data_IF_618513195198
#
_entry.id   IF_618513195198
#
_cell.length_a   1.000
_cell.length_b   1.000
_cell.length_c   1.000
_cell.angle_alpha   90.00
_cell.angle_beta   90.00
_cell.angle_gamma   90.00
#
_symmetry.space_group_name_H-M   'P 1'
#
loop_
_entity.id
_entity.type
_entity.pdbx_description
1 polymer ?
#
# COMPACT_ATOMS: atom_id res chain seq x y z
N UNK A 1 15.88 -0.51 -14.87
CA UNK A 1 15.07 0.26 -14.14
C UNK A 1 13.32 -0.54 -13.80
N UNK A 2 12.57 -0.64 -13.15
CA UNK A 2 11.66 -1.19 -12.61
C UNK A 2 10.34 -0.30 -11.89
N UNK A 3 9.34 -0.15 -12.09
CA UNK A 3 8.93 0.90 -11.00
C UNK A 3 7.73 0.20 -10.12
N UNK A 4 7.43 0.53 -8.70
CA UNK A 4 6.96 -0.12 -8.04
C UNK A 4 6.23 1.20 -7.14
N UNK A 5 4.81 0.63 -6.24
CA UNK A 5 3.87 1.35 -5.40
C UNK A 5 4.11 0.64 -4.20
N UNK A 6 3.72 0.64 -2.94
CA UNK A 6 3.33 0.45 -2.12
C UNK A 6 2.59 1.21 -0.77
N UNK A 7 2.13 0.64 0.21
CA UNK A 7 1.59 1.49 1.14
C UNK A 7 1.96 1.34 2.43
N UNK A 8 1.83 2.22 3.23
CA UNK A 8 2.01 2.13 4.49
C UNK A 8 0.31 2.22 4.94
N UNK A 9 -0.11 0.83 5.45
CA UNK A 9 -1.76 1.40 5.74
C UNK A 9 -1.81 1.48 7.27
N UNK A 10 -2.62 2.62 7.79
CA UNK A 10 -3.33 3.14 8.66
C UNK A 10 -4.77 2.93 9.00
N UNK A 11 -4.66 1.89 10.60
CA UNK A 11 -6.17 2.36 11.07
C UNK A 11 -6.36 3.59 11.98
N UNK A 12 -6.99 4.60 11.44
CA UNK A 12 -7.04 5.80 12.30
C UNK A 12 -7.70 5.64 12.96
N UNK A 13 -8.71 5.27 13.31
CA UNK A 13 -9.31 4.00 14.58
C UNK A 13 -8.98 4.47 16.08
N UNK A 14 -7.97 3.42 15.63
CA UNK A 14 -6.89 2.54 16.85
C UNK A 14 -5.70 3.21 16.69
N UNK A 15 -4.90 3.98 15.49
CA UNK A 15 -3.74 4.42 15.63
C UNK A 15 -2.76 2.98 15.29
N UNK A 16 -2.96 2.00 14.44
CA UNK A 16 -2.41 1.06 14.18
C UNK A 16 -1.73 0.94 12.76
N UNK A 17 -0.71 0.07 12.66
CA UNK A 17 -0.04 0.11 11.31
C UNK A 17 -0.15 -1.44 10.83
N UNK A 18 -0.37 -1.69 9.51
CA UNK A 18 -0.21 -2.76 8.85
C UNK A 18 0.96 -3.33 8.54
N UNK A 19 1.69 -4.29 9.08
CA UNK A 19 2.75 -4.65 8.73
C UNK A 19 2.45 -6.49 7.95
N UNK A 20 3.44 -6.64 7.17
CA UNK A 20 3.60 -7.59 6.61
C UNK A 20 4.48 -8.70 7.14
N UNK A 21 4.17 -9.96 7.45
CA UNK A 21 5.22 -10.72 7.54
C UNK A 21 5.67 -12.18 6.89
N UNK A 22 6.99 -12.05 6.43
CA UNK A 22 7.39 -13.55 5.78
C UNK A 22 7.80 -14.70 6.19
N UNK A 23 6.68 -15.75 6.88
CA UNK A 23 6.61 -16.73 7.68
C UNK A 23 8.35 -17.78 7.12
N UNK A 24 8.27 -17.70 6.02
CA UNK A 24 8.87 -18.27 5.46
C UNK A 24 10.53 -18.14 6.24
N UNK A 25 10.95 -16.86 6.63
CA UNK A 25 12.44 -16.42 7.28
C UNK A 25 12.34 -16.98 8.66
N UNK A 26 12.28 -17.83 9.30
CA UNK A 26 12.86 -18.30 10.99
C UNK A 26 13.27 -16.79 11.52
N UNK A 27 14.14 -16.15 11.31
CA UNK A 27 14.41 -14.66 11.70
C UNK A 27 13.06 -13.48 11.57
N UNK A 28 12.20 -13.85 11.37
CA UNK A 28 11.21 -12.69 10.64
C UNK A 28 11.38 -11.89 9.59
N UNK A 29 11.36 -11.93 8.57
CA UNK A 29 11.12 -10.62 7.83
C UNK A 29 9.72 -9.79 7.39
N UNK A 30 9.78 -8.40 8.23
CA UNK A 30 9.19 -7.52 8.02
C UNK A 30 8.93 -7.09 6.58
N UNK A 31 7.54 -7.02 6.25
CA UNK A 31 8.16 -5.85 5.67
C UNK A 31 6.31 -4.83 5.36
N UNK A 32 6.74 -3.49 4.34
CA UNK A 32 5.20 -2.60 3.69
C UNK A 32 4.96 -3.10 2.63
N UNK A 33 3.73 -3.37 2.40
CA UNK A 33 3.15 -4.17 0.85
C UNK A 33 3.77 -3.30 0.20
N UNK A 34 4.06 -3.85 -1.34
CA UNK A 34 4.66 -3.38 -1.86
C UNK A 34 4.91 -4.21 -3.12
N UNK A 35 4.95 -3.51 -4.95
CA UNK A 35 4.97 -4.34 -5.78
C UNK A 35 5.59 -3.52 -6.92
N UNK A 36 5.24 -4.44 -7.89
CA UNK A 36 5.56 -4.07 -8.88
C UNK A 36 4.52 -3.24 -9.94
N UNK A 37 4.48 -2.05 -10.75
CA UNK A 37 3.67 -1.76 -11.50
C UNK A 37 3.61 -2.33 -12.72
N UNK A 38 2.36 -2.72 -13.23
CA UNK A 38 2.45 -3.16 -14.54
C UNK A 38 1.54 -2.49 -15.45
N UNK A 39 1.93 -2.85 -16.90
CA UNK A 39 1.83 -1.54 -17.95
C UNK A 39 0.33 -1.43 -18.08
N UNK A 40 -0.19 0.28 -17.94
CA UNK A 40 -1.56 0.35 -18.54
C UNK A 40 -2.16 0.88 -17.12
N UNK A 41 -1.64 0.37 -16.44
CA UNK A 41 -1.82 0.79 -14.83
C UNK A 41 -1.32 2.15 -13.95
N UNK A 42 -1.79 2.69 -12.87
CA UNK A 42 -1.21 3.84 -12.45
C UNK A 42 -0.34 3.62 -11.06
N UNK A 43 0.44 4.45 -10.79
CA UNK A 43 1.22 4.18 -9.41
C UNK A 43 0.30 4.01 -8.56
N UNK A 44 -0.54 5.19 -8.03
CA UNK A 44 -1.81 4.78 -7.05
C UNK A 44 -2.32 3.76 -7.08
N UNK A 45 -2.66 2.99 -8.58
CA UNK A 45 -3.47 1.66 -8.59
C UNK A 45 -2.47 0.76 -8.10
N UNK A 46 -1.58 0.31 -8.67
CA UNK A 46 -0.41 -0.35 -8.54
C UNK A 46 -0.33 -0.38 -6.71
N UNK A 47 -0.18 0.86 -6.05
CA UNK A 47 -0.52 0.40 -4.24
C UNK A 47 -1.18 0.12 -3.99
N UNK A 48 -2.09 0.28 -4.66
CA UNK A 48 -3.61 -0.41 -3.59
C UNK A 48 -4.09 -1.42 -4.10
N UNK A 49 -3.93 -2.32 -5.66
CA UNK A 49 -3.65 -3.49 -5.69
C UNK A 49 -2.81 -4.29 -5.05
N UNK A 50 -1.45 -4.13 -4.61
CA UNK A 50 -0.29 -4.82 -4.09
C UNK A 50 -0.71 -4.75 -2.21
N UNK A 51 -1.17 -3.13 -2.14
CA UNK A 51 -1.43 -3.47 -0.13
C UNK A 51 -3.10 -4.77 -0.08
N UNK A 52 -3.46 -4.66 -1.46
CA UNK A 52 -4.70 -5.47 -1.23
C UNK A 52 -3.94 -7.18 -1.03
N UNK A 53 -3.41 -7.27 -1.91
CA UNK A 53 -2.85 -8.94 -2.26
C UNK A 53 -2.18 -8.73 -1.10
N UNK A 54 -0.63 -8.63 -0.60
CA UNK A 54 -0.12 -8.58 0.21
C UNK A 54 -0.40 -8.81 1.69
N UNK A 55 -1.08 -7.73 2.43
CA UNK A 55 -1.79 -7.11 3.54
C UNK A 55 -3.01 -7.74 3.73
N UNK A 56 -3.88 -7.64 2.78
CA UNK A 56 -5.37 -8.34 2.67
C UNK A 56 -6.26 -8.23 3.64
N UNK A 57 -6.43 -6.59 3.99
CA UNK A 57 -7.27 -6.11 4.53
C UNK A 57 -8.64 -5.50 3.91
N UNK A 58 -9.80 -6.29 4.76
CA UNK A 58 -10.87 -6.21 4.51
C UNK A 58 -12.16 -5.79 5.32
N UNK A 59 -12.20 -4.26 5.21
CA UNK A 59 -13.51 -3.47 5.84
C UNK A 59 -14.78 -3.77 5.57
N UNK A 60 -15.85 -3.71 6.36
CA UNK A 60 -17.19 -3.83 6.44
C UNK A 60 -17.21 -2.00 6.65
N UNK A 61 -17.61 -1.43 5.00
CA UNK A 61 -17.49 0.15 5.11
C UNK A 61 -18.25 0.52 6.11
N UNK A 62 -17.31 1.62 7.10
CA UNK A 62 -17.20 2.42 7.81
C UNK A 62 -18.09 3.86 7.10
N UNK A 63 -19.34 4.13 6.70
CA UNK A 63 -19.92 5.34 5.92
C UNK A 63 -19.98 6.54 7.42
N UNK A 64 -19.48 5.87 8.38
CA UNK A 64 -19.27 7.39 9.55
C UNK A 64 -18.13 7.76 10.08
N UNK A 65 -16.98 7.74 9.34
CA UNK A 65 -15.80 7.96 9.91
C UNK A 65 -15.17 9.21 8.97
N UNK A 66 -15.81 9.91 7.52
CA UNK A 66 -15.68 11.22 7.60
C UNK A 66 -16.86 11.72 6.50
N UNK A 67 -17.38 12.58 7.28
CA UNK A 67 -18.72 13.24 6.23
C UNK A 67 -18.64 14.10 5.00
N UNK A 68 -17.30 14.75 5.16
CA UNK A 68 -16.74 15.49 4.13
C UNK A 68 -16.09 14.91 2.71
N UNK A 69 -15.99 13.51 2.73
CA UNK A 69 -15.63 12.75 1.24
C UNK A 69 -16.86 12.01 0.75
N UNK A 70 -18.27 12.49 1.04
CA UNK A 70 -19.04 11.54 0.33
C UNK A 70 -19.98 12.28 -0.40
N UNK A 71 -19.44 13.80 -0.89
CA UNK A 71 -19.63 13.98 -2.28
C UNK A 71 -18.35 14.23 -3.34
N UNK A 72 -17.61 13.14 -3.43
CA UNK A 72 -16.39 13.26 -4.16
C UNK A 72 -16.33 12.29 -5.24
N UNK A 73 -17.57 10.96 -4.84
CA UNK A 73 -17.55 9.46 -5.49
C UNK A 73 -18.93 9.15 -5.46
N UNK A 74 -20.18 9.61 -6.73
CA UNK A 74 -21.39 9.28 -6.25
C UNK A 74 -21.90 7.67 -7.13
N UNK A 75 -20.76 7.63 -7.90
CA UNK A 75 -21.62 6.12 -8.55
C UNK A 75 -20.75 5.05 -8.81
N UNK A 76 -19.96 5.09 -7.65
CA UNK A 76 -19.56 3.75 -7.58
C UNK A 76 -20.36 2.28 -6.36
N UNK A 77 -21.23 1.82 -7.49
CA UNK A 77 -21.85 0.77 -7.05
C UNK A 77 -21.27 0.22 -6.39
N UNK A 78 -20.23 -0.48 -5.45
CA UNK A 78 -19.61 -1.14 -4.30
C UNK A 78 -19.94 -2.31 -4.23
N UNK A 79 -20.71 -3.26 -4.62
CA UNK A 79 -21.24 -4.75 -4.05
C UNK A 79 -19.80 -5.56 -4.30
N UNK A 80 -18.80 -5.38 -3.28
CA UNK A 80 -17.63 -6.69 -3.07
C UNK A 80 -16.81 -5.92 -2.01
N UNK A 81 -16.61 -6.85 -0.91
CA UNK A 81 -16.03 -6.27 0.33
C UNK A 81 -15.35 -5.43 0.11
N UNK A 82 -14.56 -4.49 0.73
CA UNK A 82 -14.26 -3.14 0.54
C UNK A 82 -12.43 -3.16 0.56
N UNK A 83 -11.96 -2.73 0.06
CA UNK A 83 -10.15 -2.47 0.07
C UNK A 83 -10.26 -1.34 1.18
N UNK A 84 -8.23 -1.10 0.86
CA UNK A 84 -8.01 -0.03 1.71
C UNK A 84 -7.98 1.18 0.43
N UNK A 85 -8.08 2.35 0.96
CA UNK A 85 -8.38 3.64 0.11
C UNK A 85 -6.93 4.75 0.52
N UNK A 86 -6.67 5.87 -0.37
CA UNK A 86 -5.38 6.34 0.16
C UNK A 86 -6.39 7.38 1.25
N UNK A 87 -5.36 7.57 2.35
CA UNK A 87 -5.43 8.75 3.23
C UNK A 87 -5.38 10.08 2.56
N UNK A 88 -6.61 10.82 2.43
CA UNK A 88 -6.17 12.53 2.17
C UNK A 88 -5.26 13.30 3.24
N UNK A 89 -3.87 13.19 2.87
CA UNK A 89 -2.80 14.09 3.63
C UNK A 89 -2.89 15.74 3.05
N UNK A 90 -2.82 16.11 4.92
CA UNK A 90 -2.42 17.85 4.57
C UNK A 90 -1.29 17.80 4.27
N UNK A 91 -0.27 17.22 2.94
CA UNK A 91 1.02 17.71 2.96
C UNK A 91 1.31 18.68 1.84
N UNK A 92 2.59 19.24 2.22
CA UNK A 92 2.54 20.01 1.34
C UNK A 92 3.19 19.75 -0.16
N UNK A 93 2.47 20.00 -1.19
CA UNK A 93 2.50 19.73 -2.74
C UNK A 93 4.06 19.66 -3.32
N UNK A 94 4.47 18.69 -3.52
CA UNK A 94 5.77 18.94 -4.24
C UNK A 94 5.90 19.77 -5.71
N UNK A 95 4.39 19.97 -6.50
CA UNK A 95 4.02 20.32 -7.40
C UNK A 95 4.50 22.17 -7.15
N UNK A 96 5.31 23.00 -8.24
CA UNK A 96 5.25 24.36 -8.01
C UNK A 96 4.06 25.12 -8.18
N UNK A 97 4.14 26.10 -6.92
CA UNK A 97 2.81 26.27 -6.42
C UNK A 97 2.21 27.40 -7.52
N UNK A 98 0.90 26.72 -8.53
CA UNK A 98 0.14 27.43 -8.60
C UNK A 98 -0.68 28.16 -8.01
N UNK A 99 -1.30 29.26 -8.53
CA UNK A 99 -2.37 29.83 -7.59
C UNK A 99 -3.69 29.41 -6.36
N UNK A 100 -3.66 27.90 -6.48
CA UNK A 100 -4.04 27.39 -5.65
C UNK A 100 -3.53 27.31 -4.19
N UNK A 101 -4.23 27.28 -3.10
CA UNK A 101 -4.41 27.17 -1.68
C UNK A 101 -3.20 26.37 -1.78
N UNK A 102 -2.35 26.24 -0.97
CA UNK A 102 -1.32 25.65 -0.46
C UNK A 102 -1.42 24.15 -0.12
N UNK A 103 -2.17 24.36 1.20
CA UNK A 103 -3.09 22.88 1.75
C UNK A 103 -4.14 22.35 0.59
N UNK A 104 -4.17 21.30 -0.07
CA UNK A 104 -5.18 20.64 -0.12
C UNK A 104 -5.02 19.25 0.23
N UNK A 105 -5.90 18.43 0.46
CA UNK A 105 -6.04 17.03 0.80
C UNK A 105 -4.90 16.39 -0.24
N UNK A 106 -3.98 15.75 -0.19
CA UNK A 106 -3.24 15.02 -1.16
C UNK A 106 -2.88 13.72 -0.89
N UNK A 107 -3.17 12.98 -2.07
CA UNK A 107 -2.55 11.43 -2.15
C UNK A 107 -1.21 10.97 -2.78
N UNK A 108 -0.19 12.55 -2.66
CA UNK A 108 1.09 12.36 -3.18
C UNK A 108 1.72 11.23 -2.59
N UNK A 109 2.68 10.46 -3.14
CA UNK A 109 4.02 9.61 -2.25
C UNK A 109 4.43 10.61 -1.15
N UNK A 110 4.55 9.97 -0.18
CA UNK A 110 5.43 10.69 1.05
C UNK A 110 7.00 10.35 1.09
N UNK A 111 7.15 9.23 0.04
CA UNK A 111 8.87 8.69 0.51
C UNK A 111 8.65 8.24 -0.87
N UNK A 112 9.94 7.98 -1.09
CA UNK A 112 10.25 7.41 -2.57
C UNK A 112 12.05 6.39 -1.84
N UNK A 113 11.90 5.16 -2.39
CA UNK A 113 13.42 4.43 -2.01
C UNK A 113 13.84 4.08 -3.45
N UNK A 114 14.68 3.74 -3.65
CA UNK A 114 15.71 3.26 -4.64
C UNK A 114 16.43 2.04 -4.33
N UNK A 115 15.89 0.82 -4.93
CA UNK A 115 16.77 -0.21 -4.30
C UNK A 115 17.43 -0.82 -5.47
N UNK A 116 18.92 -1.23 -5.36
CA UNK A 116 19.34 -2.18 -6.50
C UNK A 116 19.68 -3.70 -6.28
N UNK A 117 18.95 -4.45 -7.07
CA UNK A 117 19.28 -5.74 -6.28
C UNK A 117 20.27 -6.14 -7.82
N UNK A 118 21.43 -6.47 -6.95
CA UNK A 118 22.98 -6.44 -8.17
C UNK A 118 22.54 -7.82 -9.08
N UNK A 119 23.40 -7.97 -9.88
CA UNK A 119 23.44 -9.23 -11.04
C UNK A 119 23.97 -10.85 -10.11
N UNK A 120 23.11 -11.35 -9.74
CA UNK A 120 23.13 -12.82 -9.41
C UNK A 120 22.90 -13.93 -10.10
N UNK A 121 24.02 -14.70 -9.91
CA UNK A 121 24.03 -15.88 -10.43
C UNK A 121 22.85 -17.48 -10.15
N UNK A 122 22.26 -17.55 -10.97
CA UNK A 122 21.66 -18.83 -10.57
C UNK A 122 21.64 -20.02 -11.32
N UNK A 123 23.04 -20.76 -10.88
CA UNK A 123 23.17 -21.91 -11.37
C UNK A 123 23.92 -21.29 -13.08
N UNK A 124 23.78 -21.65 -14.11
CA UNK A 124 24.12 -21.46 -15.36
C UNK A 124 23.86 -20.23 -16.02
N UNK A 125 22.44 -19.44 -15.27
CA UNK A 125 22.44 -18.45 -15.71
C UNK A 125 22.24 -16.86 -14.93
N UNK A 126 22.97 -16.16 -15.62
CA UNK A 126 23.60 -15.09 -15.07
C UNK A 126 22.41 -13.98 -15.09
N UNK A 127 21.44 -13.48 -13.81
CA UNK A 127 20.93 -12.81 -13.67
C UNK A 127 21.32 -11.44 -13.70
N UNK A 128 21.07 -10.34 -14.85
CA UNK A 128 21.73 -8.89 -14.47
C UNK A 128 21.06 -8.01 -13.50
N UNK A 129 20.18 -8.17 -12.75
CA UNK A 129 19.85 -7.66 -11.48
C UNK A 129 18.64 -6.98 -12.03
N UNK A 130 18.31 -6.09 -11.30
CA UNK A 130 17.55 -5.06 -11.25
C UNK A 130 16.50 -3.58 -10.17
N UNK A 131 16.81 -2.93 -10.96
CA UNK A 131 16.90 -1.40 -10.28
C UNK A 131 15.14 -1.04 -9.40
N UNK A 132 14.86 -1.04 -8.71
CA UNK A 132 13.48 -0.93 -8.32
C UNK A 132 13.05 1.05 -7.77
N UNK A 133 12.11 1.47 -8.39
CA UNK A 133 12.29 3.08 -7.94
C UNK A 133 10.75 2.41 -7.52
N UNK A 134 10.67 2.56 -6.33
CA UNK A 134 9.17 2.74 -5.76
C UNK A 134 8.44 3.68 -4.68
N UNK A 135 7.20 3.85 -5.47
CA UNK A 135 7.07 5.17 -4.50
C UNK A 135 5.67 4.72 -3.46
N UNK A 136 6.29 5.41 -2.36
CA UNK A 136 5.36 4.82 -1.07
C UNK A 136 4.31 5.63 -0.73
N UNK A 137 2.91 5.21 -0.67
CA UNK A 137 1.60 6.52 -0.29
C UNK A 137 1.46 5.94 1.27
N UNK A 138 0.09 6.42 1.39
CA UNK A 138 -0.57 6.18 2.95
C UNK A 138 -1.96 5.83 2.41
N UNK A 139 -2.17 4.47 2.66
CA UNK A 139 -3.24 4.44 2.73
C UNK A 139 -4.09 3.95 4.23
N UNK A 140 -5.73 3.88 4.13
CA UNK A 140 -6.30 3.87 5.60
C UNK A 140 -7.04 2.41 5.34
N UNK A 141 -7.20 1.90 6.01
CA UNK A 141 -7.78 0.68 7.02
C UNK A 141 -9.08 0.80 7.46
N UNK A 142 -10.53 0.27 7.70
CA UNK A 142 -11.71 0.64 8.80
C UNK A 142 -10.93 0.05 10.26
N UNK A 143 -11.94 0.16 11.14
CA UNK A 143 -11.57 -0.23 12.36
C UNK A 143 -12.05 -1.70 12.63
N UNK A 144 -13.22 -2.53 11.58
CA UNK A 144 -13.34 -3.88 11.60
C UNK A 144 -12.87 -4.84 10.49
N UNK A 145 -11.23 -3.72 10.12
CA UNK A 145 -10.54 -4.60 9.00
C UNK A 145 -10.15 -5.72 9.67
N UNK A 146 -10.61 -7.13 8.86
CA UNK A 146 -9.89 -8.44 9.19
C UNK A 146 -9.28 -8.69 7.90
N UNK A 147 -8.18 -9.63 8.31
CA UNK A 147 -7.25 -10.31 7.09
C UNK A 147 -7.88 -11.46 6.40
N UNK A 148 -7.86 -11.27 5.00
CA UNK A 148 -8.47 -12.66 4.47
C UNK A 148 -7.12 -13.57 3.51
N UNK A 149 -7.78 -14.68 3.38
CA UNK A 149 -7.13 -15.59 2.83
C UNK A 149 -7.04 -15.98 1.44
N UNK A 150 -8.06 -15.74 0.72
CA UNK A 150 -8.14 -15.80 -0.82
C UNK A 150 -7.30 -15.07 -2.04
N UNK A 151 -6.87 -13.80 -1.69
CA UNK A 151 -6.21 -13.20 -2.27
C UNK A 151 -4.81 -13.41 -2.97
N UNK A 152 -4.01 -14.47 -2.63
CA UNK A 152 -2.62 -14.91 -2.39
C UNK A 152 -2.24 -15.15 -3.45
N UNK A 153 -1.20 -14.17 -4.09
CA UNK A 153 -0.34 -15.15 -4.90
C UNK A 153 0.19 -16.35 -4.73
N UNK A 154 0.73 -17.51 -5.80
CA UNK A 154 1.00 -18.49 -5.46
C UNK A 154 2.07 -19.34 -4.61
N UNK A 155 3.01 -17.67 -4.43
CA UNK A 155 4.62 -17.78 -3.99
C UNK A 155 4.37 -16.86 -2.47
N UNK A 156 3.17 -16.23 -2.74
CA UNK A 156 3.18 -15.35 -1.40
C UNK A 156 2.25 -16.36 -0.26
N UNK A 157 1.99 -17.61 -0.35
CA UNK A 157 1.54 -18.02 1.21
C UNK A 157 1.87 -18.05 2.23
N UNK A 158 3.05 -17.75 2.18
CA UNK A 158 3.85 -17.80 3.82
C UNK A 158 3.18 -16.20 3.88
N UNK A 159 2.67 -15.21 3.30
CA UNK A 159 2.79 -13.80 4.78
C UNK A 159 1.83 -13.77 5.61
N UNK A 160 2.08 -12.84 6.66
CA UNK A 160 1.18 -13.27 7.42
C UNK A 160 0.62 -11.17 7.57
N UNK A 161 -0.13 -10.93 7.65
CA UNK A 161 -0.78 -9.37 8.67
C UNK A 161 -0.73 -9.44 9.35
N UNK A 162 -0.28 -8.33 10.24
CA UNK A 162 -0.42 -8.14 11.48
C UNK A 162 -0.86 -6.46 11.78
N UNK A 163 -1.56 -6.07 12.73
CA UNK A 163 -1.91 -4.73 12.84
C UNK A 163 -1.43 -4.32 14.56
N UNK A 164 -0.27 -3.38 13.98
CA UNK A 164 1.00 -3.31 15.28
C UNK A 164 0.57 -1.72 15.82
N UNK A 165 0.37 -1.46 16.87
CA UNK A 165 1.19 0.10 17.30
C UNK A 165 1.66 0.74 16.92
N UNK A 166 2.16 2.08 16.89
CA UNK A 166 3.20 2.96 16.38
C UNK A 166 4.66 2.36 17.40
N UNK A 167 4.41 1.85 18.56
CA UNK A 167 5.17 1.65 19.25
C UNK A 167 6.26 0.40 19.18
N UNK A 168 5.12 -0.64 18.26
CA UNK A 168 5.19 -2.24 18.38
C UNK A 168 5.58 -2.20 16.64
N UNK A 169 5.66 -1.52 16.00
CA UNK A 169 6.20 -1.53 14.20
C UNK A 169 7.49 -1.05 14.43
#
# INVERSE_FOLDING_TARGET
LQLGAGCVMIQPSTGKVAIVWDTKHPEGYAFLPKGRKDVGESLEQAALREATEEARIISTFCLGCIPELRLLCPDHDVQSGYECQFLPLDIPHHCPKGSAPSRNPSHEPIYVSVIHNGPHRRGHYIDPGTEYFTFWYIAQIAADAIPRDDTRMPDEQSYRTELLSYEQA
#
